data_IF_005514419815
#
_entry.id   IF_005514419815
#
_cell.length_a   1.000
_cell.length_b   1.000
_cell.length_c   1.000
_cell.angle_alpha   90.00
_cell.angle_beta   90.00
_cell.angle_gamma   90.00
#
_symmetry.space_group_name_H-M   'P 1'
#
loop_
_entity.id
_entity.type
_entity.pdbx_description
1 polymer ?
#
# COMPACT_ATOMS: atom_id res chain seq x y z
N UNK A 1 6.64 -0.05 -24.63
CA UNK A 1 5.34 -0.05 -23.43
C UNK A 1 4.52 -1.40 -24.36
N UNK A 2 3.96 -1.52 -25.28
CA UNK A 2 2.78 -2.76 -25.62
C UNK A 2 4.07 -3.94 -26.10
N UNK A 3 5.32 -3.43 -26.99
CA UNK A 3 6.05 -5.03 -27.46
C UNK A 3 6.86 -5.41 -25.61
N UNK A 4 6.75 -4.83 -24.87
CA UNK A 4 7.36 -5.05 -23.35
C UNK A 4 7.25 -6.23 -22.88
N UNK A 5 5.04 -5.96 -22.93
CA UNK A 5 3.91 -6.90 -22.47
C UNK A 5 4.34 -8.89 -22.77
N UNK A 6 4.63 -9.37 -23.99
CA UNK A 6 4.70 -10.18 -24.87
C UNK A 6 6.70 -10.78 -24.46
N UNK A 7 6.94 -9.98 -24.48
CA UNK A 7 8.76 -10.35 -24.07
C UNK A 7 8.89 -10.59 -22.81
N UNK A 8 7.88 -9.83 -21.29
CA UNK A 8 7.30 -9.92 -20.51
C UNK A 8 7.10 -11.53 -19.97
N UNK A 9 6.18 -11.89 -20.33
CA UNK A 9 5.30 -13.09 -20.82
C UNK A 9 6.32 -14.18 -20.79
N UNK A 10 7.11 -14.40 -22.29
CA UNK A 10 7.93 -14.86 -23.00
C UNK A 10 9.15 -15.13 -21.54
N UNK A 11 9.30 -14.32 -20.85
CA UNK A 11 10.68 -14.43 -19.96
C UNK A 11 10.21 -14.62 -18.57
N UNK A 12 8.98 -15.00 -18.09
CA UNK A 12 7.98 -15.05 -17.12
C UNK A 12 8.54 -13.98 -15.66
N UNK A 13 8.05 -12.96 -16.51
CA UNK A 13 8.57 -11.75 -15.36
C UNK A 13 7.00 -11.44 -14.85
N UNK A 14 6.48 -11.28 -14.02
CA UNK A 14 5.22 -11.06 -13.62
C UNK A 14 5.05 -9.25 -13.91
N UNK A 15 3.91 -8.75 -14.33
CA UNK A 15 3.66 -7.85 -14.80
C UNK A 15 2.93 -6.93 -13.82
N UNK A 16 3.37 -5.39 -13.47
CA UNK A 16 2.87 -5.32 -12.43
C UNK A 16 2.15 -3.74 -12.91
N UNK A 17 0.97 -3.46 -12.31
CA UNK A 17 -0.01 -2.73 -12.19
C UNK A 17 -0.01 -1.63 -11.17
N UNK A 18 0.58 -1.74 -10.21
CA UNK A 18 0.88 -0.48 -9.51
C UNK A 18 1.49 0.42 -9.78
N UNK A 19 1.26 1.93 -10.31
CA UNK A 19 1.70 2.81 -11.41
C UNK A 19 1.32 3.52 -12.26
N UNK A 20 0.19 2.64 -12.95
CA UNK A 20 0.22 3.02 -14.64
C UNK A 20 -1.34 3.64 -14.36
N UNK A 21 -1.57 4.41 -15.40
CA UNK A 21 -2.57 4.89 -16.00
C UNK A 21 -3.85 3.60 -15.67
N UNK A 22 -5.23 4.05 -15.67
CA UNK A 22 -6.19 3.08 -15.99
C UNK A 22 -6.03 2.92 -17.07
N UNK A 23 -6.23 3.15 -18.11
CA UNK A 23 -5.99 3.16 -19.61
C UNK A 23 -4.52 1.90 -19.87
N UNK A 24 -3.41 2.38 -19.64
CA UNK A 24 -2.13 1.59 -19.73
C UNK A 24 -2.03 0.78 -18.74
N UNK A 25 -3.27 0.08 -17.40
CA UNK A 25 -3.32 -0.96 -16.90
C UNK A 25 -4.31 -1.60 -17.99
N UNK A 26 -5.38 -1.62 -18.30
CA UNK A 26 -6.38 -2.09 -19.54
C UNK A 26 -5.67 -2.29 -20.59
N UNK A 27 -4.85 -1.61 -20.91
CA UNK A 27 -3.87 -2.10 -22.38
C UNK A 27 -3.17 -3.40 -22.05
N UNK A 28 -2.60 -3.45 -20.70
CA UNK A 28 -0.98 -4.44 -20.55
C UNK A 28 -2.19 -5.43 -19.55
N UNK A 29 -3.25 -5.38 -19.41
CA UNK A 29 -4.16 -6.77 -19.09
C UNK A 29 -4.46 -7.42 -20.36
N UNK A 30 -4.94 -6.45 -21.73
CA UNK A 30 -5.68 -6.63 -22.89
C UNK A 30 -4.30 -7.75 -23.62
N UNK A 31 -2.89 -7.19 -23.44
CA UNK A 31 -1.79 -7.76 -24.02
C UNK A 31 -1.35 -9.22 -23.55
N UNK A 32 -1.51 -8.84 -22.07
CA UNK A 32 -0.75 -10.65 -21.12
C UNK A 32 -1.35 -11.47 -21.50
N UNK A 33 -0.39 -12.41 -21.68
CA UNK A 33 -0.54 -14.09 -22.27
C UNK A 33 -0.74 -14.79 -20.37
N UNK A 34 -0.53 -14.02 -19.43
CA UNK A 34 -0.18 -14.77 -18.33
C UNK A 34 -0.91 -13.95 -16.98
N UNK A 35 -0.87 -13.98 -16.08
CA UNK A 35 -2.04 -13.31 -14.40
C UNK A 35 -0.93 -12.17 -14.32
N UNK A 36 -1.18 -10.98 -14.35
CA UNK A 36 -0.63 -9.82 -13.57
C UNK A 36 -0.88 -9.89 -12.28
N UNK A 37 0.04 -8.62 -11.73
CA UNK A 37 -0.22 -8.19 -10.06
C UNK A 37 -0.59 -6.53 -10.34
N UNK A 38 -1.37 -6.11 -8.98
CA UNK A 38 -0.85 -5.03 -8.76
C UNK A 38 -0.10 -5.54 -7.32
N UNK A 39 1.53 -5.04 -7.31
CA UNK A 39 1.80 -5.20 -5.85
C UNK A 39 1.69 -4.25 -4.51
N UNK A 40 0.98 -3.22 -4.85
CA UNK A 40 0.95 -2.21 -3.88
C UNK A 40 -0.62 -1.45 -4.60
N UNK A 41 -1.54 -1.70 -4.29
CA UNK A 41 -2.83 -0.97 -5.01
C UNK A 41 -3.89 -1.26 -3.74
N UNK A 42 -5.28 -0.18 -3.24
CA UNK A 42 -5.70 -0.30 -3.03
C UNK A 42 -7.50 -0.50 -3.62
N UNK A 43 -8.17 -0.52 -3.14
CA UNK A 43 -9.45 0.18 -3.63
C UNK A 43 -9.91 1.27 -4.10
N UNK A 44 -10.18 1.75 -4.93
CA UNK A 44 -10.78 3.65 -5.27
C UNK A 44 -12.05 3.00 -4.83
N UNK A 45 -12.96 2.37 -4.72
CA UNK A 45 -14.03 2.58 -4.34
C UNK A 45 -14.22 3.35 -2.87
N UNK A 46 -13.83 2.60 -2.01
CA UNK A 46 -13.59 3.09 -0.97
C UNK A 46 -13.13 4.30 -0.60
N UNK A 47 -12.23 5.08 -1.11
CA UNK A 47 -10.70 6.13 -1.35
C UNK A 47 -11.37 7.18 -2.89
N UNK A 48 -12.59 7.17 -3.27
CA UNK A 48 -12.38 8.07 -4.88
C UNK A 48 -11.87 8.77 -5.39
N UNK A 49 -11.07 9.89 -4.08
CA UNK A 49 -10.21 10.83 -4.06
C UNK A 49 -8.62 10.62 -4.64
N UNK A 50 -8.64 9.15 -4.64
CA UNK A 50 -7.26 8.60 -4.98
C UNK A 50 -7.15 8.04 -6.24
N UNK A 51 -6.43 9.06 -6.91
CA UNK A 51 -6.02 7.91 -8.31
C UNK A 51 -5.34 7.25 -8.41
N UNK A 52 -4.61 6.85 -7.52
CA UNK A 52 -3.45 5.96 -6.88
C UNK A 52 -4.12 4.22 -6.86
N UNK A 53 -5.39 4.57 -6.08
CA UNK A 53 -6.33 3.34 -6.31
C UNK A 53 -6.79 2.89 -7.68
N UNK A 54 -6.92 1.07 -7.25
CA UNK A 54 -7.75 0.70 -8.58
C UNK A 54 -9.16 1.28 -8.79
N UNK A 55 -9.66 1.07 -9.81
CA UNK A 55 -11.16 1.20 -10.45
C UNK A 55 -11.98 0.36 -10.05
N UNK A 56 -12.98 -0.36 -9.94
CA UNK A 56 -13.80 -1.58 -10.27
C UNK A 56 -13.60 -2.27 -11.45
N UNK A 57 -13.17 -1.65 -12.46
CA UNK A 57 -12.94 -2.00 -14.05
C UNK A 57 -11.52 -2.68 -14.11
N UNK A 58 -10.68 -1.89 -13.46
CA UNK A 58 -9.61 -3.01 -13.72
C UNK A 58 -9.17 -3.87 -12.34
N UNK A 59 -9.86 -3.71 -11.22
CA UNK A 59 -10.25 -4.67 -10.79
C UNK A 59 -10.74 -6.44 -11.30
N UNK A 60 -11.35 -5.98 -11.61
CA UNK A 60 -12.80 -7.00 -12.33
C UNK A 60 -11.74 -7.41 -13.69
N UNK A 61 -11.08 -6.81 -14.51
CA UNK A 61 -10.33 -6.80 -15.46
C UNK A 61 -9.10 -7.88 -14.93
N UNK A 62 -8.00 -7.94 -13.45
CA UNK A 62 -7.32 -8.92 -12.91
C UNK A 62 -7.74 -9.98 -13.15
N UNK A 63 -8.76 -9.75 -11.75
CA UNK A 63 -9.71 -10.97 -11.55
C UNK A 63 -9.95 -11.81 -12.84
N UNK A 64 -10.28 -11.12 -14.02
CA UNK A 64 -10.74 -12.34 -15.58
C UNK A 64 -9.40 -12.49 -15.82
N UNK A 65 -7.93 -11.84 -15.52
CA UNK A 65 -6.96 -12.25 -15.82
C UNK A 65 -6.89 -13.36 -15.04
N UNK A 66 -7.52 -13.75 -14.07
CA UNK A 66 -6.44 -14.53 -12.50
C UNK A 66 -5.07 -13.80 -12.10
N UNK A 67 -4.72 -12.77 -12.14
CA UNK A 67 -4.12 -12.08 -11.07
C UNK A 67 -4.31 -12.00 -9.54
N UNK A 68 -3.56 -10.78 -8.54
CA UNK A 68 -4.04 -10.67 -7.90
C UNK A 68 -3.73 -9.24 -7.63
N UNK A 69 -4.52 -8.55 -6.69
CA UNK A 69 -4.19 -7.31 -6.05
C UNK A 69 -3.44 -7.48 -4.62
N UNK A 70 -2.37 -6.71 -4.40
CA UNK A 70 -1.39 -6.52 -3.30
C UNK A 70 -2.51 -5.59 -2.46
N UNK A 71 -3.00 -5.34 -1.66
CA UNK A 71 -3.59 -4.07 -0.71
C UNK A 71 -2.45 -3.49 -0.16
N UNK A 72 -2.56 -2.23 -0.23
CA UNK A 72 -1.23 -1.73 0.40
C UNK A 72 -1.68 -0.85 1.29
N UNK A 73 -0.85 -0.84 2.48
CA UNK A 73 -1.35 -0.08 3.79
C UNK A 73 -0.60 1.51 3.80
N UNK A 74 -1.03 1.74 2.67
CA UNK A 74 -0.85 3.54 2.25
C UNK A 74 -1.79 4.56 3.00
N UNK A 75 -1.38 4.69 4.39
CA UNK A 75 -2.75 5.28 4.92
C UNK A 75 -2.90 6.63 3.85
N UNK A 76 -2.70 7.96 2.99
CA UNK A 76 -3.54 8.29 2.62
C UNK A 76 -4.27 7.26 1.22
N UNK A 77 -3.84 6.24 0.96
CA UNK A 77 -4.86 5.73 -0.04
C UNK A 77 -6.06 5.51 0.35
N UNK A 78 -6.14 4.88 1.74
CA UNK A 78 -6.63 3.60 2.45
C UNK A 78 -7.98 5.03 3.22
N UNK A 79 -7.20 6.08 3.91
CA UNK A 79 -8.47 7.10 3.74
C UNK A 79 -8.04 8.60 3.58
N UNK A 80 -7.97 9.36 2.75
CA UNK A 80 -7.15 10.82 2.01
C UNK A 80 -8.11 11.26 3.25
N UNK A 81 -9.29 11.44 3.67
CA UNK A 81 -10.20 12.44 4.96
C UNK A 81 -9.59 12.28 5.99
N UNK A 82 -9.50 10.81 6.32
CA UNK A 82 -9.17 10.52 7.66
C UNK A 82 -7.37 10.95 7.67
N UNK A 83 -6.43 10.46 6.78
CA UNK A 83 -5.25 10.38 7.07
C UNK A 83 -5.45 12.05 6.93
N UNK A 84 -6.15 13.10 6.02
CA UNK A 84 -5.69 14.69 6.20
C UNK A 84 -6.08 15.15 7.60
N UNK A 85 -7.38 14.99 7.95
CA UNK A 85 -7.68 15.81 9.04
C UNK A 85 -6.76 15.23 10.46
N UNK A 86 -5.94 14.34 10.32
CA UNK A 86 -4.49 13.90 11.30
C UNK A 86 -3.54 14.61 11.20
N UNK A 87 -3.61 14.45 10.23
CA UNK A 87 -2.28 15.42 9.39
C UNK A 87 -2.18 16.73 10.29
N UNK A 88 -3.46 17.60 9.67
CA UNK A 88 -3.83 18.72 9.97
C UNK A 88 -3.45 19.06 11.29
N UNK A 89 -4.27 18.25 12.22
CA UNK A 89 -3.91 18.33 13.78
C UNK A 89 -2.79 17.75 14.10
N UNK A 90 -1.64 16.84 13.70
CA UNK A 90 -0.64 16.42 14.58
C UNK A 90 0.54 17.49 13.73
N UNK A 91 0.21 18.31 12.80
CA UNK A 91 0.99 19.58 12.22
C UNK A 91 0.98 20.87 13.02
N UNK A 92 -0.51 21.00 13.71
CA UNK A 92 -0.50 21.93 14.07
C UNK A 92 0.50 21.85 16.35
N UNK A 93 0.15 20.20 16.59
CA UNK A 93 0.82 20.49 17.82
C UNK A 93 2.62 20.13 17.06
N UNK A 94 2.85 19.59 16.73
CA UNK A 94 4.59 19.79 15.90
C UNK A 94 5.11 21.58 15.52
N UNK A 95 3.68 21.74 14.89
CA UNK A 95 4.10 23.73 15.19
C UNK A 95 4.39 24.00 16.25
N UNK A 96 3.43 24.31 17.55
CA UNK A 96 3.69 24.44 18.59
C UNK A 96 4.86 23.77 19.54
N UNK A 97 5.19 22.76 19.31
CA UNK A 97 6.60 21.92 20.05
C UNK A 97 7.86 22.78 19.11
N UNK A 98 7.76 22.81 17.89
CA UNK A 98 8.67 23.23 17.06
C UNK A 98 8.86 24.67 17.66
N UNK A 99 8.28 25.56 17.71
CA UNK A 99 8.04 27.18 18.42
C UNK A 99 9.16 27.33 19.63
N UNK A 100 9.16 26.05 20.43
CA UNK A 100 9.16 26.32 22.07
C UNK A 100 10.67 25.70 21.92
N UNK A 101 11.84 24.69 20.89
CA UNK A 101 12.19 24.33 20.34
C UNK A 101 13.28 25.11 20.10
N UNK A 102 13.14 26.41 19.25
CA UNK A 102 13.46 26.77 18.34
C UNK A 102 13.95 26.52 17.45
N UNK A 103 12.84 25.38 16.55
CA UNK A 103 13.04 24.83 15.67
C UNK A 103 11.99 24.78 14.33
N UNK A 104 12.69 25.15 13.21
CA UNK A 104 12.10 25.27 11.93
C UNK A 104 11.85 23.97 11.42
N UNK A 105 10.73 23.59 11.17
CA UNK A 105 9.61 22.36 10.13
C UNK A 105 10.43 22.74 8.95
N UNK A 106 10.82 21.47 8.49
CA UNK A 106 11.41 21.26 6.85
C UNK A 106 9.85 20.47 6.14
N UNK A 107 10.09 20.41 4.93
CA UNK A 107 9.08 20.46 3.62
C UNK A 107 9.81 18.91 3.48
N UNK A 108 9.71 18.07 3.15
CA UNK A 108 10.10 16.67 2.28
C UNK A 108 10.95 17.39 1.22
N UNK A 109 10.62 18.02 0.48
CA UNK A 109 11.49 18.83 -0.48
C UNK A 109 12.45 19.66 -0.26
N UNK A 110 12.47 20.66 1.12
CA UNK A 110 13.78 20.96 1.71
C UNK A 110 14.77 19.91 2.06
N UNK A 111 14.20 19.41 2.90
CA UNK A 111 14.83 18.12 3.66
C UNK A 111 15.55 16.96 2.24
N UNK A 112 15.00 16.81 1.04
CA UNK A 112 15.85 16.07 0.30
C UNK A 112 17.09 16.97 -0.39
N UNK A 113 16.74 18.08 -0.31
CA UNK A 113 17.89 19.26 -0.98
C UNK A 113 19.47 19.06 0.32
N UNK A 114 18.74 18.75 1.39
CA UNK A 114 20.28 19.00 2.35
C UNK A 114 21.28 18.28 2.01
N UNK A 115 22.36 18.23 2.21
CA UNK A 115 23.41 17.34 2.74
C UNK A 115 22.92 16.11 3.69
N UNK A 116 24.01 14.86 3.65
CA UNK A 116 23.83 14.10 4.19
C UNK A 116 23.79 14.24 6.17
N UNK A 117 24.88 15.31 5.88
CA UNK A 117 25.19 15.88 7.57
C UNK A 117 24.15 16.30 7.90
N UNK A 118 23.70 17.94 7.47
CA UNK A 118 22.62 18.75 7.84
C UNK A 118 21.27 17.67 7.80
N UNK A 119 20.97 17.01 7.13
CA UNK A 119 19.66 15.99 7.26
C UNK A 119 20.03 15.32 8.23
N UNK A 120 21.12 14.70 8.87
CA UNK A 120 21.16 13.79 10.36
C UNK A 120 20.90 14.86 11.11
N UNK A 121 21.64 15.88 11.28
CA UNK A 121 21.15 16.48 12.17
C UNK A 121 20.16 17.18 12.39
N UNK A 122 18.98 17.60 11.34
CA UNK A 122 17.61 18.17 11.27
C UNK A 122 16.52 16.48 12.12
N UNK A 123 17.15 15.58 10.99
CA UNK A 123 16.73 14.44 11.55
C UNK A 123 16.98 14.26 13.34
N UNK A 124 17.89 14.64 13.87
CA UNK A 124 18.42 14.15 15.59
C UNK A 124 16.78 15.14 16.53
N UNK A 125 16.94 16.51 15.66
CA UNK A 125 16.29 17.51 16.31
C UNK A 125 14.62 17.02 16.32
N UNK A 126 14.76 16.44 15.02
CA UNK A 126 12.93 16.07 14.98
C UNK A 126 12.50 14.79 15.55
N UNK A 127 13.93 13.83 16.30
CA UNK A 127 13.28 13.21 17.02
C UNK A 127 13.21 13.72 17.98
N UNK A 128 13.90 14.17 18.76
CA UNK A 128 13.68 14.76 19.98
C UNK A 128 11.65 15.92 19.87
N UNK A 129 11.70 16.10 19.52
CA UNK A 129 10.42 17.05 18.95
C UNK A 129 8.69 16.28 18.90
N UNK A 130 9.49 14.60 18.08
CA UNK A 130 8.97 13.18 18.47
C UNK A 130 8.04 13.00 19.72
N UNK A 131 9.85 12.95 20.60
CA UNK A 131 9.65 12.92 21.71
C UNK A 131 8.74 13.10 22.61
N UNK A 132 8.91 14.59 22.29
CA UNK A 132 8.02 15.59 23.16
C UNK A 132 6.00 15.78 22.74
N UNK A 133 6.30 14.96 21.38
CA UNK A 133 4.90 14.80 21.04
C UNK A 133 4.14 13.94 21.05
N UNK A 134 5.04 12.81 21.72
CA UNK A 134 4.45 11.08 21.85
C UNK A 134 3.37 11.55 22.84
N UNK A 135 3.68 11.68 24.15
CA UNK A 135 2.87 11.95 25.29
C UNK A 135 1.37 12.59 25.27
N UNK A 136 1.57 13.45 24.19
CA UNK A 136 0.69 14.41 23.97
C UNK A 136 -0.43 13.92 22.90
N UNK A 137 0.11 12.82 21.92
CA UNK A 137 -0.55 12.28 20.75
C UNK A 137 -2.23 12.10 21.16
N UNK A 138 -2.17 11.25 22.18
CA UNK A 138 -3.42 10.41 22.48
C UNK A 138 -4.42 11.42 23.00
N UNK A 139 -4.76 12.50 23.56
CA UNK A 139 -5.58 13.49 24.16
C UNK A 139 -5.53 14.23 23.09
N UNK A 140 -4.36 14.93 22.33
CA UNK A 140 -4.37 16.44 21.75
C UNK A 140 -4.54 15.92 20.02
N UNK A 141 -4.12 14.60 19.49
CA UNK A 141 -4.48 14.59 18.46
C UNK A 141 -5.08 13.37 18.33
N UNK A 142 -5.26 12.08 18.32
CA UNK A 142 -5.76 10.94 18.56
C UNK A 142 -7.91 11.18 18.52
N UNK A 143 -7.62 11.75 20.09
CA UNK A 143 -9.11 12.21 20.21
C UNK A 143 -9.72 13.06 19.53
N UNK A 144 -9.18 13.59 18.46
CA UNK A 144 -10.18 14.59 17.73
C UNK A 144 -9.71 14.10 16.38
N UNK A 145 -8.58 13.80 16.09
CA UNK A 145 -8.39 13.22 14.55
C UNK A 145 -7.73 11.84 14.92
N UNK A 146 -8.20 10.70 14.90
CA UNK A 146 -7.56 9.64 14.77
C UNK A 146 -6.97 8.93 13.68
N UNK A 147 -5.29 8.89 13.44
CA UNK A 147 -4.75 8.25 12.62
C UNK A 147 -5.42 6.58 11.58
N UNK A 148 -5.43 7.01 10.47
CA UNK A 148 -5.80 5.59 9.58
C UNK A 148 -5.05 4.41 10.36
N UNK A 149 -6.02 3.36 10.50
CA UNK A 149 -5.43 2.34 11.42
C UNK A 149 -5.23 1.09 10.62
N UNK A 150 -4.93 0.06 11.23
CA UNK A 150 -4.82 -1.98 10.56
C UNK A 150 -6.35 -2.07 10.32
N UNK A 151 -7.67 -1.17 11.12
CA UNK A 151 -9.09 -1.35 10.76
C UNK A 151 -9.73 -1.05 9.15
N UNK A 152 -8.94 0.04 8.76
CA UNK A 152 -8.91 0.86 7.93
C UNK A 152 -8.47 0.20 6.45
N UNK A 153 -7.32 -0.33 6.92
CA UNK A 153 -6.56 -1.38 5.78
C UNK A 153 -7.51 -2.53 5.69
N UNK A 154 -7.37 -3.34 7.02
CA UNK A 154 -8.86 -4.33 6.78
C UNK A 154 -10.15 -4.44 6.04
N UNK A 155 -10.40 -3.46 6.04
CA UNK A 155 -11.52 -2.79 5.21
C UNK A 155 -11.56 -2.89 3.61
N UNK A 156 -10.71 -2.54 3.66
CA UNK A 156 -10.17 -2.48 1.99
C UNK A 156 -9.91 -3.96 1.68
N UNK A 157 -9.47 -4.87 2.41
CA UNK A 157 -9.06 -6.70 2.25
C UNK A 157 -10.31 -6.60 2.31
N UNK A 158 -11.83 -6.77 3.23
CA UNK A 158 -12.72 -6.80 3.11
C UNK A 158 -13.44 -6.64 1.69
N UNK A 159 -13.70 -5.30 1.41
CA UNK A 159 -14.16 -4.54 0.14
C UNK A 159 -13.75 -5.67 -0.97
N UNK A 160 -12.29 -5.44 -1.20
CA UNK A 160 -11.88 -6.69 -2.01
C UNK A 160 -12.05 -7.99 -2.16
N UNK A 161 -12.06 -8.76 -1.08
CA UNK A 161 -12.11 -10.03 -1.09
C UNK A 161 -13.96 -10.53 -1.75
N UNK A 162 -14.52 -9.60 -1.00
CA UNK A 162 -16.03 -9.65 -1.23
C UNK A 162 -16.05 -8.96 -2.76
N UNK A 163 -15.39 -8.42 -3.72
CA UNK A 163 -15.79 -7.95 -5.44
C UNK A 163 -14.83 -8.59 -5.83
N UNK A 164 -13.86 -9.32 -5.90
CA UNK A 164 -12.81 -10.00 -6.72
C UNK A 164 -12.85 -11.81 -6.36
N UNK A 165 -13.27 -11.75 -5.02
CA UNK A 165 -12.98 -13.53 -4.70
C UNK A 165 -11.45 -13.19 -3.80
N UNK A 166 -11.54 -14.77 -2.70
CA UNK A 166 -10.30 -14.51 -2.16
C UNK A 166 -9.11 -14.47 -2.61
N UNK A 167 -9.57 -15.53 -4.35
CA UNK A 167 -8.07 -15.78 -4.74
C UNK A 167 -7.45 -14.70 -5.30
N UNK A 168 -7.58 -13.73 -5.08
CA UNK A 168 -7.10 -11.73 -6.40
C UNK A 168 -6.45 -11.44 -4.67
N UNK A 169 -6.80 -11.70 -3.73
CA UNK A 169 -6.43 -10.62 -2.95
C UNK A 169 -4.96 -10.73 -2.25
N UNK A 170 -4.60 -9.96 -2.17
CA UNK A 170 -2.97 -10.24 -1.06
C UNK A 170 -3.02 -8.86 -0.33
N UNK A 171 -1.47 -8.50 0.40
CA UNK A 171 -1.31 -7.70 1.42
C UNK A 171 0.05 -7.19 1.22
N UNK A 172 0.36 -6.07 1.23
CA UNK A 172 1.42 -5.33 0.60
C UNK A 172 1.65 -3.77 2.14
N UNK A 173 2.42 -3.71 2.56
CA UNK A 173 3.29 -2.29 3.35
C UNK A 173 3.17 -1.20 2.53
N UNK A 174 4.21 -1.36 1.69
CA UNK A 174 4.54 -0.08 0.69
C UNK A 174 5.88 0.81 2.17
N UNK A 175 6.44 -0.37 2.69
CA UNK A 175 7.77 0.14 4.09
C UNK A 175 8.69 0.84 3.13
N UNK A 176 9.37 1.64 4.04
CA UNK A 176 10.51 2.80 3.50
C UNK A 176 10.24 3.08 2.32
N UNK A 177 9.11 2.90 1.13
CA UNK A 177 8.29 3.63 -0.09
C UNK A 177 7.10 5.05 0.36
N UNK A 178 6.73 4.58 2.12
CA UNK A 178 5.89 6.00 2.30
C UNK A 178 4.63 4.98 2.97
N UNK A 179 4.75 3.83 2.62
CA UNK A 179 3.55 3.24 3.31
C UNK A 179 3.91 2.86 5.20
N UNK A 180 3.16 1.94 5.78
CA UNK A 180 2.90 2.31 7.27
C UNK A 180 1.40 2.85 7.77
N UNK A 181 0.45 2.40 8.93
CA UNK A 181 -0.81 2.95 9.63
C UNK A 181 -0.17 2.81 10.92
N UNK A 182 -1.10 3.12 11.57
CA UNK A 182 -1.54 3.03 13.13
C UNK A 182 -1.36 1.39 13.36
N UNK A 183 -0.48 1.08 14.16
CA UNK A 183 -0.91 -0.41 14.67
C UNK A 183 -0.09 -1.71 13.92
N UNK A 184 0.23 -1.01 12.25
CA UNK A 184 1.81 -1.82 11.43
C UNK A 184 2.35 -0.64 10.71
N UNK A 185 3.10 -0.45 10.98
CA UNK A 185 4.51 0.33 11.00
C UNK A 185 5.48 0.34 10.86
N UNK A 186 6.02 -1.33 10.70
CA UNK A 186 7.23 -1.94 10.44
C UNK A 186 7.00 -3.35 10.33
N UNK A 187 7.74 -4.18 9.87
CA UNK A 187 7.38 -5.67 10.29
C UNK A 187 7.16 -6.49 11.05
N UNK A 188 8.09 -5.80 12.29
CA UNK A 188 7.97 -6.17 13.65
C UNK A 188 6.39 -6.36 14.21
N UNK A 189 5.90 -5.36 13.63
CA UNK A 189 3.94 -5.38 13.87
C UNK A 189 3.20 -5.80 12.44
N UNK A 190 3.75 -7.08 12.20
CA UNK A 190 3.01 -7.71 10.87
C UNK A 190 1.66 -8.40 11.74
N UNK A 191 1.82 -9.16 12.53
CA UNK A 191 1.43 -9.34 13.32
C UNK A 191 0.27 -9.29 13.73
N UNK A 192 -0.23 -7.91 14.07
CA UNK A 192 -1.79 -7.31 13.99
C UNK A 192 -2.75 -7.16 12.76
N UNK A 193 -1.98 -7.50 11.64
CA UNK A 193 -3.19 -7.57 10.58
C UNK A 193 -3.43 -9.00 10.90
N UNK A 194 -2.81 -10.22 11.35
CA UNK A 194 -3.40 -11.26 10.92
C UNK A 194 -4.31 -11.38 12.37
N UNK A 195 -4.28 -10.41 13.52
CA UNK A 195 -5.06 -10.13 14.42
C UNK A 195 -6.45 -9.75 14.54
N UNK A 196 -6.24 -8.83 13.43
CA UNK A 196 -7.46 -8.28 12.90
C UNK A 196 -8.35 -9.02 11.43
N UNK A 197 -7.44 -9.83 10.52
CA UNK A 197 -8.06 -10.51 9.66
C UNK A 197 -8.66 -11.91 10.52
N UNK A 198 -8.25 -12.36 11.98
CA UNK A 198 -9.00 -13.24 12.79
C UNK A 198 -10.34 -12.99 13.41
N UNK A 199 -9.92 -11.81 13.67
CA UNK A 199 -10.89 -10.57 14.35
C UNK A 199 -12.83 -10.52 13.76
N UNK A 200 -11.77 -10.83 11.91
CA UNK A 200 -13.35 -10.72 10.80
C UNK A 200 -13.61 -12.02 10.85
N UNK A 201 -12.72 -12.72 11.53
CA UNK A 201 -13.90 -14.14 10.53
C UNK A 201 -13.11 -15.08 9.63
N UNK A 202 -11.97 -14.43 9.06
CA UNK A 202 -10.89 -14.72 8.28
C UNK A 202 -10.18 -16.13 9.27
N UNK A 203 -10.18 -17.64 8.51
CA UNK A 203 -9.62 -18.92 8.65
C UNK A 203 -8.42 -18.89 8.49
N UNK A 204 -7.66 -20.00 8.84
CA UNK A 204 -6.31 -19.86 8.57
C UNK A 204 -5.63 -20.27 7.28
N UNK A 205 -6.86 -20.94 6.30
CA UNK A 205 -6.33 -21.08 4.27
C UNK A 205 -6.91 -19.97 3.92
N UNK A 206 -7.28 -18.88 3.84
CA UNK A 206 -8.06 -17.95 3.72
C UNK A 206 -6.71 -16.83 4.27
N UNK A 207 -6.46 -16.49 5.58
CA UNK A 207 -5.15 -15.90 6.05
C UNK A 207 -3.74 -16.05 5.08
N UNK A 208 -3.65 -17.32 5.21
CA UNK A 208 -2.18 -18.29 4.22
C UNK A 208 -2.37 -17.68 2.97
N UNK A 209 -3.64 -17.49 2.20
CA UNK A 209 -3.76 -17.16 0.95
C UNK A 209 -3.44 -16.08 0.47
N UNK A 210 -3.95 -14.91 1.41
CA UNK A 210 -3.49 -13.43 1.50
C UNK A 210 -2.48 -12.83 1.67
N UNK A 211 -1.67 -13.88 2.57
CA UNK A 211 -0.01 -13.62 2.93
C UNK A 211 0.58 -13.70 1.69
N UNK A 212 0.21 -14.81 0.95
CA UNK A 212 1.35 -15.52 0.25
C UNK A 212 0.68 -15.96 -0.97
N UNK A 213 -0.33 -16.90 -0.62
CA UNK A 213 -0.86 -18.57 -1.84
C UNK A 213 -1.32 -17.65 -2.75
N UNK A 214 -1.74 -16.43 -2.73
CA UNK A 214 -2.38 -16.22 -4.23
C UNK A 214 -1.24 -15.34 -5.00
N UNK A 215 -0.82 -14.84 -4.46
CA UNK A 215 0.95 -14.60 -5.15
C UNK A 215 1.81 -15.29 -5.97
N UNK A 216 1.94 -16.36 -4.83
CA UNK A 216 3.34 -17.52 -5.25
C UNK A 216 2.17 -18.35 -6.42
N UNK A 217 0.70 -18.35 -6.19
CA UNK A 217 -0.15 -18.95 -7.53
C UNK A 217 0.36 -18.49 -9.03
N UNK A 218 0.14 -16.95 -8.60
CA UNK A 218 0.04 -16.07 -9.81
C UNK A 218 1.81 -16.07 -10.43
N UNK A 219 2.56 -16.55 -9.38
CA UNK A 219 4.32 -16.67 -10.42
C UNK A 219 4.68 -17.77 -10.32
N UNK A 220 3.58 -19.32 -10.35
CA UNK A 220 3.71 -20.15 -10.68
C UNK A 220 3.14 -20.47 -12.39
N UNK A 221 1.94 -19.48 -12.32
CA UNK A 221 1.15 -19.19 -13.74
C UNK A 221 1.75 -18.55 -14.85
N UNK A 222 2.71 -17.72 -14.16
CA UNK A 222 3.39 -16.32 -15.18
C UNK A 222 4.73 -17.72 -15.65
N UNK A 223 5.41 -18.78 -14.49
CA UNK A 223 6.55 -19.54 -15.09
C UNK A 223 5.79 -19.99 -16.08
N UNK A 224 5.24 -21.01 -15.99
CA UNK A 224 4.00 -21.74 -16.62
C UNK A 224 3.78 -21.54 -18.28
N UNK A 225 3.17 -20.24 -18.12
CA UNK A 225 3.02 -19.61 -19.36
C UNK A 225 4.33 -19.06 -19.86
N UNK A 226 5.14 -18.61 -19.35
CA UNK A 226 6.88 -18.63 -19.98
C UNK A 226 7.52 -19.82 -20.75
N UNK A 227 7.59 -20.89 -20.02
CA UNK A 227 7.54 -22.05 -20.30
C UNK A 227 7.16 -22.51 -21.60
N UNK A 228 5.50 -22.37 -21.91
CA UNK A 228 4.74 -23.24 -23.14
C UNK A 228 5.33 -21.86 -24.41
N UNK A 229 5.46 -20.56 -24.20
CA UNK A 229 5.93 -19.81 -25.17
C UNK A 229 7.39 -20.23 -25.51
N UNK A 230 8.31 -20.67 -24.60
CA UNK A 230 9.40 -21.17 -25.16
C UNK A 230 9.71 -22.12 -26.13
N UNK A 231 8.98 -23.20 -25.45
CA UNK A 231 8.57 -24.40 -26.52
C UNK A 231 7.87 -24.46 -27.65
N UNK A 232 7.09 -22.92 -27.76
CA UNK A 232 6.21 -22.98 -28.88
C UNK A 232 6.88 -22.35 -30.08
N UNK A 233 7.85 -22.14 -30.23
CA UNK A 233 8.96 -21.57 -31.22
C UNK A 233 9.52 -22.90 -31.74
#
# INVERSE_FOLDING_TARGET
>A
GREAIPLMNKHGIMIDLSHPSKESNLQAIALSKAPVIASHSSARSLSQAVSRNLEDEVLLAIKANNGVVQTTAFASYLDRNKFSAHREVLNNLHSEISKTMGFELLSRRERFNMSEEDRAAYNEKFDELEKLAAPRLETEVYSIAPPVDVRDFVNHIDYLVSFMGIDHVGISSDFDGGGGIQGWNSAAETYNITIELVRRGYNEEQISALWSGNLLRVLDDVQRVSRKLLTSN
#
